data_IF_706386376716
#
_entry.id   IF_706386376716
#
_cell.length_a   1.000
_cell.length_b   1.000
_cell.length_c   1.000
_cell.angle_alpha   90.00
_cell.angle_beta   90.00
_cell.angle_gamma   90.00
#
_symmetry.space_group_name_H-M   'P 1'
#
loop_
_entity.id
_entity.type
_entity.pdbx_description
1 polymer ?
#
# COMPACT_ATOMS: atom_id res chain seq x y z
N UNK A 1 -27.63 22.40 5.71
CA UNK A 1 -26.66 22.73 5.72
C UNK A 1 -25.97 21.43 6.65
N UNK A 2 -25.80 20.36 5.92
CA UNK A 2 -24.98 18.92 6.60
C UNK A 2 -23.76 19.44 6.66
N UNK A 3 -22.96 19.73 7.59
CA UNK A 3 -21.86 19.90 8.15
C UNK A 3 -20.71 18.61 8.07
N UNK A 4 -19.84 19.44 6.74
CA UNK A 4 -19.05 18.90 6.25
C UNK A 4 -17.90 17.86 6.91
N UNK A 5 -18.17 17.80 8.37
CA UNK A 5 -17.43 17.25 8.92
C UNK A 5 -17.03 15.75 9.43
N UNK A 6 -16.25 15.02 9.40
CA UNK A 6 -15.74 13.93 9.15
C UNK A 6 -16.08 12.62 10.86
N UNK A 7 -16.85 11.85 10.72
CA UNK A 7 -17.07 11.52 12.64
C UNK A 7 -15.78 11.35 12.81
N UNK A 8 -15.25 11.72 13.91
CA UNK A 8 -13.80 11.64 14.70
C UNK A 8 -14.69 10.19 15.88
N UNK A 9 -13.20 9.38 15.72
CA UNK A 9 -13.61 7.86 16.09
C UNK A 9 -13.37 8.06 17.61
N UNK A 10 -13.55 7.76 18.68
CA UNK A 10 -13.62 7.15 19.82
C UNK A 10 -12.32 6.77 19.80
N UNK A 11 -11.86 7.03 21.34
CA UNK A 11 -10.87 5.89 21.54
C UNK A 11 -10.85 4.53 21.71
N UNK A 12 -11.74 3.54 21.70
CA UNK A 12 -11.92 2.45 22.16
C UNK A 12 -12.52 2.02 20.13
N UNK A 13 -12.99 3.09 19.48
CA UNK A 13 -13.06 2.31 18.36
C UNK A 13 -11.58 2.40 17.64
N UNK A 14 -10.54 3.11 17.68
CA UNK A 14 -9.33 3.54 17.34
C UNK A 14 -8.47 2.52 17.98
N UNK A 15 -8.74 1.75 18.80
CA UNK A 15 -7.95 0.69 19.54
C UNK A 15 -8.31 -0.39 18.65
N UNK A 16 -9.89 -0.79 18.89
CA UNK A 16 -10.45 -1.74 17.94
C UNK A 16 -9.80 -2.13 16.76
N UNK A 17 -10.06 -0.95 15.88
CA UNK A 17 -9.19 -0.75 14.29
C UNK A 17 -7.98 -1.26 14.51
N UNK A 18 -7.19 -0.31 15.02
CA UNK A 18 -5.57 -1.35 15.43
C UNK A 18 -5.52 -2.42 15.82
N UNK A 19 -6.59 -3.07 16.70
CA UNK A 19 -6.30 -4.71 17.00
C UNK A 19 -6.93 -5.31 15.37
N UNK A 20 -8.11 -4.87 15.19
CA UNK A 20 -8.62 -5.95 13.70
C UNK A 20 -7.17 -6.42 12.76
N UNK A 21 -6.25 -4.63 12.75
CA UNK A 21 -5.35 -4.64 11.61
C UNK A 21 -3.61 -5.87 11.93
N UNK A 22 -4.03 -5.83 13.36
CA UNK A 22 -3.05 -6.43 13.86
C UNK A 22 -3.16 -8.04 13.82
N UNK A 23 -4.36 -8.44 14.01
CA UNK A 23 -5.42 -9.84 14.24
C UNK A 23 -4.78 -10.11 12.73
N UNK A 24 -5.19 -9.30 11.67
CA UNK A 24 -5.75 -9.91 9.90
C UNK A 24 -3.96 -9.85 9.97
N UNK A 25 -2.73 -9.15 10.24
CA UNK A 25 -1.57 -9.74 9.48
C UNK A 25 -1.07 -10.70 10.71
N UNK A 26 -1.21 -11.20 11.46
CA UNK A 26 -0.99 -12.32 12.61
C UNK A 26 -1.46 -13.21 11.89
N UNK A 27 -2.22 -13.14 11.57
CA UNK A 27 -3.53 -14.32 10.86
C UNK A 27 -2.74 -15.05 9.24
N UNK A 28 -1.71 -14.43 8.67
CA UNK A 28 -1.34 -14.43 7.52
C UNK A 28 -2.14 -14.55 6.24
N UNK A 29 -2.53 -14.33 5.97
CA UNK A 29 -3.66 -13.58 5.21
C UNK A 29 -3.19 -13.00 4.14
N UNK A 30 -2.23 -11.74 4.62
CA UNK A 30 -1.63 -10.99 4.04
C UNK A 30 -0.10 -10.72 3.29
N UNK A 31 -0.07 -12.54 3.60
CA UNK A 31 1.68 -13.09 3.21
C UNK A 31 1.89 -13.41 1.68
N UNK A 32 0.85 -13.78 1.37
CA UNK A 32 0.50 -14.20 -0.39
C UNK A 32 0.28 -13.16 -1.22
N UNK A 33 1.34 -13.01 -2.02
CA UNK A 33 1.42 -12.34 -3.09
C UNK A 33 0.28 -11.87 -3.87
N UNK A 34 -0.32 -12.98 -4.19
CA UNK A 34 -2.02 -12.74 -4.87
C UNK A 34 -2.69 -11.80 -4.14
N UNK A 35 -2.16 -11.79 -2.78
CA UNK A 35 -3.80 -11.24 -1.55
C UNK A 35 -2.88 -9.54 -2.34
N UNK A 36 -1.69 -9.37 -1.87
CA UNK A 36 -1.18 -8.08 -2.17
C UNK A 36 -1.38 -7.14 -3.53
N UNK A 37 -1.26 -7.75 -4.58
CA UNK A 37 -1.76 -7.74 -5.80
C UNK A 37 -3.22 -7.29 -5.84
N UNK A 38 -3.77 -7.85 -5.30
CA UNK A 38 -5.41 -8.01 -5.44
C UNK A 38 -5.18 -6.70 -4.69
N UNK A 39 -4.90 -5.92 -3.61
CA UNK A 39 -5.45 -4.77 -3.02
C UNK A 39 -4.35 -3.97 -3.79
N UNK A 40 -3.39 -4.31 -4.15
CA UNK A 40 -3.10 -3.01 -5.68
C UNK A 40 -4.06 -2.87 -6.52
N UNK A 41 -4.78 -3.50 -6.87
CA UNK A 41 -5.50 -3.47 -8.18
C UNK A 41 -6.68 -2.89 -7.67
N UNK A 42 -7.27 -3.06 -6.15
CA UNK A 42 -8.47 -2.54 -5.40
C UNK A 42 -7.76 -1.27 -5.05
N UNK A 43 -6.85 -0.80 -5.15
CA UNK A 43 -6.49 0.69 -4.82
C UNK A 43 -6.33 1.39 -6.02
N UNK A 44 -5.78 0.88 -7.00
CA UNK A 44 -6.14 1.71 -8.56
C UNK A 44 -7.49 1.74 -9.08
N UNK A 45 -8.10 0.89 -8.86
CA UNK A 45 -9.72 1.62 -8.76
C UNK A 45 -10.29 2.29 -7.87
N UNK A 46 -9.88 1.94 -7.03
CA UNK A 46 -11.01 3.26 -5.70
C UNK A 46 -9.92 4.39 -6.26
N UNK A 47 -9.09 4.60 -6.68
CA UNK A 47 -8.39 6.41 -7.17
C UNK A 47 -9.13 6.60 -8.50
N UNK A 48 -8.96 5.81 -9.21
CA UNK A 48 -9.35 5.70 -10.95
C UNK A 48 -11.20 6.16 -10.61
N UNK A 49 -11.91 5.52 -10.16
CA UNK A 49 -13.35 5.18 -9.82
C UNK A 49 -13.65 6.53 -9.31
N UNK A 50 -12.60 7.24 -8.23
CA UNK A 50 -13.47 8.69 -7.47
C UNK A 50 -12.61 9.56 -7.95
N UNK A 51 -12.04 9.65 -9.24
CA UNK A 51 -10.67 10.54 -9.34
C UNK A 51 -11.65 12.07 -9.40
N UNK A 52 -12.66 12.43 -9.82
CA UNK A 52 -13.50 13.59 -9.57
C UNK A 52 -13.91 13.78 -8.74
N UNK A 53 -14.45 13.48 -7.62
CA UNK A 53 -14.84 13.45 -5.91
C UNK A 53 -13.48 13.58 -5.50
N UNK A 54 -12.29 12.94 -5.88
CA UNK A 54 -11.06 13.75 -5.15
C UNK A 54 -10.70 14.76 -5.60
N UNK A 55 -10.57 15.21 -6.92
CA UNK A 55 -10.30 16.33 -7.60
C UNK A 55 -11.26 17.72 -6.71
N UNK A 56 -12.66 17.31 -6.53
CA UNK A 56 -13.56 18.36 -6.29
C UNK A 56 -13.41 18.80 -4.53
N UNK A 57 -12.55 17.62 -3.85
CA UNK A 57 -12.27 17.40 -2.69
C UNK A 57 -11.13 18.26 -2.33
N UNK A 58 -9.72 18.11 -3.34
CA UNK A 58 -8.76 18.67 -2.77
C UNK A 58 -8.80 20.20 -3.39
N UNK A 59 -9.92 20.79 -4.15
CA UNK A 59 -10.28 22.04 -5.21
C UNK A 59 -11.33 22.82 -3.70
N UNK A 60 -12.10 21.93 -2.97
CA UNK A 60 -12.56 22.53 -1.95
C UNK A 60 -11.97 22.88 -0.72
N UNK A 61 -10.72 21.93 -0.02
CA UNK A 61 -9.95 21.89 1.19
C UNK A 61 -8.47 23.12 0.93
N UNK A 62 -7.82 23.03 -0.43
CA UNK A 62 -7.04 23.70 -0.57
C UNK A 62 -7.20 24.90 -2.19
N UNK A 63 -8.31 24.93 -2.82
CA UNK A 63 -8.78 25.61 -3.62
C UNK A 63 -7.44 24.98 -4.87
N UNK A 64 -6.91 23.87 -5.38
CA UNK A 64 -6.49 22.97 -5.87
C UNK A 64 -6.89 23.17 -7.02
N UNK A 65 -5.81 23.70 -8.50
CA UNK A 65 -6.58 24.20 -9.81
C UNK A 65 -6.75 22.22 -10.20
N UNK A 66 -7.90 22.04 -11.08
CA UNK A 66 -7.78 20.44 -11.66
C UNK A 66 -6.17 19.61 -11.87
N UNK A 67 -6.21 20.52 -12.66
CA UNK A 67 -4.69 20.18 -13.55
C UNK A 67 -3.50 19.71 -12.53
N UNK A 68 -3.61 20.55 -11.20
CA UNK A 68 -2.55 20.51 -10.49
C UNK A 68 -2.91 19.33 -9.76
N UNK A 69 -4.15 18.95 -9.13
CA UNK A 69 -4.58 18.14 -8.41
C UNK A 69 -4.10 16.17 -9.44
N UNK A 70 -4.57 16.49 -10.36
CA UNK A 70 -4.21 15.44 -11.63
C UNK A 70 -2.95 15.26 -11.55
N UNK A 71 -2.12 15.91 -11.95
CA UNK A 71 -0.33 15.75 -12.38
C UNK A 71 0.22 15.11 -11.02
N UNK A 72 -0.03 16.23 -10.00
CA UNK A 72 0.57 15.98 -8.58
C UNK A 72 0.48 15.25 -7.60
N UNK A 73 -1.26 14.92 -7.93
CA UNK A 73 -1.08 13.51 -6.48
C UNK A 73 -2.05 12.64 -7.72
N UNK A 74 -2.91 12.61 -8.49
CA UNK A 74 -3.26 11.30 -9.09
C UNK A 74 -2.96 10.45 -9.93
N UNK A 75 -2.16 10.94 -11.28
CA UNK A 75 -0.95 10.80 -12.06
C UNK A 75 0.25 9.78 -11.15
N UNK A 76 0.82 10.31 -10.50
CA UNK A 76 1.99 9.70 -9.64
C UNK A 76 1.77 8.25 -8.62
N UNK A 77 0.27 8.89 -7.83
CA UNK A 77 -0.21 7.85 -7.23
C UNK A 77 -0.81 6.34 -7.75
N UNK A 78 -1.21 6.56 -9.20
CA UNK A 78 -1.61 5.45 -10.39
C UNK A 78 -0.23 4.76 -10.81
N UNK A 79 0.73 5.63 -10.97
CA UNK A 79 1.92 5.32 -12.07
C UNK A 79 2.67 4.57 -10.42
N UNK A 80 2.67 4.89 -9.22
CA UNK A 80 3.36 4.07 -7.98
C UNK A 80 2.79 3.05 -7.72
N UNK A 81 1.58 2.73 -7.96
CA UNK A 81 0.78 1.25 -7.89
C UNK A 81 1.12 0.55 -9.17
N UNK A 82 1.39 1.42 -10.20
CA UNK A 82 1.67 0.26 -11.70
C UNK A 82 2.93 -0.34 -11.16
N UNK A 83 3.92 0.42 -10.87
CA UNK A 83 5.08 0.05 -10.30
C UNK A 83 5.41 -0.74 -9.76
N UNK A 84 4.69 -0.67 -8.06
CA UNK A 84 4.40 -1.72 -7.38
C UNK A 84 3.69 -3.10 -8.44
N UNK A 85 2.88 -3.01 -9.00
CA UNK A 85 2.49 -4.25 -10.00
C UNK A 85 3.02 -5.29 -10.53
N UNK A 86 3.84 -3.98 -11.74
CA UNK A 86 4.96 -4.64 -12.13
C UNK A 86 6.03 -5.46 -11.43
N UNK A 87 6.14 -5.11 -10.14
CA UNK A 87 8.02 -5.19 -9.77
C UNK A 87 7.70 -6.29 -8.29
N UNK A 88 6.34 -6.56 -7.93
CA UNK A 88 5.87 -6.86 -6.50
C UNK A 88 6.72 -8.39 -6.90
N UNK A 89 6.95 -8.94 -7.42
CA UNK A 89 7.76 -10.42 -7.43
C UNK A 89 8.72 -10.76 -7.24
N UNK A 90 9.32 -9.40 -7.92
CA UNK A 90 10.65 -9.34 -7.83
C UNK A 90 11.59 -9.26 -6.55
N UNK A 91 10.35 -8.07 -5.98
CA UNK A 91 10.74 -7.21 -4.95
C UNK A 91 10.59 -8.26 -3.63
N UNK A 92 9.76 -8.91 -3.83
CA UNK A 92 9.39 -9.86 -2.52
C UNK A 92 10.37 -11.61 -2.93
N UNK A 93 11.15 -11.61 -3.77
CA UNK A 93 12.08 -12.59 -4.16
C UNK A 93 12.81 -12.94 -3.00
N UNK A 94 13.60 -13.98 -2.83
CA UNK A 94 14.60 -14.25 -1.87
C UNK A 94 15.79 -13.71 -2.72
N UNK A 95 16.74 -13.23 -1.82
CA UNK A 95 17.76 -12.76 -2.45
C UNK A 95 18.98 -13.93 -2.10
N UNK A 96 19.65 -14.63 -3.40
CA UNK A 96 20.76 -15.87 -2.93
C UNK A 96 22.08 -14.57 -2.93
N UNK A 97 22.81 -15.25 -1.35
CA UNK A 97 23.98 -14.10 -0.95
C UNK A 97 24.92 -15.19 -1.48
N UNK A 98 26.09 -14.97 -1.45
CA UNK A 98 27.18 -15.55 -1.13
C UNK A 98 27.82 -15.37 0.63
N UNK A 99 28.12 -16.20 1.19
CA UNK A 99 28.33 -16.25 2.56
C UNK A 99 29.89 -16.62 2.46
N UNK A 100 30.59 -15.87 3.23
CA UNK A 100 32.17 -15.95 3.95
C UNK A 100 32.73 -17.69 3.62
N UNK A 101 33.98 -17.57 2.75
CA UNK A 101 34.44 -18.73 2.52
C UNK A 101 34.32 -20.06 3.34
N UNK A 102 34.34 -19.91 4.84
CA UNK A 102 34.17 -20.74 6.02
C UNK A 102 32.75 -21.43 5.57
N UNK A 103 31.85 -20.84 5.24
CA UNK A 103 30.66 -21.10 5.24
C UNK A 103 29.97 -21.51 4.21
N UNK A 104 30.83 -22.07 3.12
CA UNK A 104 30.67 -21.65 1.74
C UNK A 104 30.48 -23.26 1.20
N UNK A 105 30.94 -24.34 1.74
CA UNK A 105 30.74 -26.11 1.44
C UNK A 105 29.79 -26.49 1.87
N UNK A 106 28.55 -26.72 0.58
CA UNK A 106 27.35 -27.52 1.81
C UNK A 106 26.03 -26.20 1.89
N UNK A 107 26.52 -25.39 1.79
CA UNK A 107 25.35 -24.70 2.44
C UNK A 107 25.14 -23.34 1.36
N UNK A 108 23.43 -23.03 1.43
CA UNK A 108 22.77 -22.02 0.36
C UNK A 108 22.48 -21.18 1.25
N UNK A 109 23.32 -19.90 1.47
CA UNK A 109 22.54 -18.80 2.51
C UNK A 109 21.44 -17.74 1.07
N UNK A 110 20.16 -17.31 1.79
CA UNK A 110 18.97 -16.90 1.00
C UNK A 110 18.83 -15.36 2.25
N UNK A 111 18.68 -14.18 1.61
CA UNK A 111 18.15 -13.37 2.43
C UNK A 111 16.46 -12.97 1.95
N UNK A 112 15.85 -13.49 2.69
CA UNK A 112 14.62 -13.32 2.76
C UNK A 112 14.45 -12.66 3.19
N UNK A 113 13.17 -11.78 2.59
CA UNK A 113 12.41 -10.30 2.65
C UNK A 113 11.17 -10.80 3.50
N UNK A 114 11.22 -10.64 4.82
CA UNK A 114 9.92 -10.58 5.45
C UNK A 114 9.36 -9.49 5.84
N UNK A 115 7.99 -9.45 5.87
CA UNK A 115 7.47 -7.86 6.26
C UNK A 115 7.22 -7.92 7.85
N UNK A 116 7.29 -6.52 8.28
CA UNK A 116 7.35 -6.45 9.43
C UNK A 116 6.15 -5.92 10.80
#
# INVERSE_FOLDING_TARGET
>A
MTSNVLHFHTDAEIHKAAETARQTFRSGITKPLKYRRHQLEQLWRLVDDNTDLIIEALKKDLHKHKNETVLGELVPAKEEINDALEHLEEWAKDEKVVPALVNRVGVTCLKRKEPK
#
